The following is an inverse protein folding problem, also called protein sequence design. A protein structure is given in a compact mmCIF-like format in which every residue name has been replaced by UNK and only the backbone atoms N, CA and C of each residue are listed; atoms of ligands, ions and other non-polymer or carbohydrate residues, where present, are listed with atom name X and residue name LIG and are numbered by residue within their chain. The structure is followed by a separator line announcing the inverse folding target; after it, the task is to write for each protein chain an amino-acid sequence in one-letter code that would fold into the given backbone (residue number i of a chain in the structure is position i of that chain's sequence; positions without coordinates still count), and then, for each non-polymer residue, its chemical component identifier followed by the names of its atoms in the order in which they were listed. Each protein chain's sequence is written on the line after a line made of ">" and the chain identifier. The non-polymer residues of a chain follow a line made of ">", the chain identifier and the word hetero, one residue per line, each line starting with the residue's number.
data_IF_068138511811
#
_entry.id   IF_068138511811
#
_cell.length_a   1.000
_cell.length_b   1.000
_cell.length_c   1.000
_cell.angle_alpha   90.00
_cell.angle_beta   90.00
_cell.angle_gamma   90.00
#
_symmetry.space_group_name_H-M   'P 1'
#
loop_
_entity.id
_entity.type
_entity.pdbx_description
1 polymer ?
#
# COMPACT_ATOMS: atom_id res chain seq x y z
N UNK A 1 20.39 -2.28 -4.50
CA UNK A 1 19.43 -3.01 -5.93
C UNK A 1 19.54 -4.59 -5.38
N UNK A 2 18.38 -4.99 -5.56
CA UNK A 2 18.02 -6.65 -5.29
C UNK A 2 18.83 -7.34 -6.56
N UNK A 3 19.03 -8.81 -6.22
CA UNK A 3 19.57 -9.42 -7.14
C UNK A 3 18.25 -9.94 -8.20
N UNK A 4 17.98 -10.02 -9.40
CA UNK A 4 16.80 -10.72 -9.78
C UNK A 4 16.44 -12.25 -10.00
N UNK A 5 18.19 -12.95 -9.38
CA UNK A 5 18.20 -14.41 -9.36
C UNK A 5 17.56 -14.12 -7.60
N UNK A 6 17.59 -13.64 -6.86
CA UNK A 6 17.28 -14.18 -5.59
C UNK A 6 15.89 -13.98 -4.82
N UNK A 7 15.68 -14.66 -4.01
CA UNK A 7 14.12 -15.16 -3.42
C UNK A 7 13.15 -13.69 -2.98
N UNK A 8 14.42 -13.11 -2.83
CA UNK A 8 13.61 -11.42 -2.54
C UNK A 8 12.38 -10.94 -3.72
N UNK A 9 13.61 -11.46 -4.81
CA UNK A 9 13.01 -10.76 -6.40
C UNK A 9 11.83 -11.82 -6.63
N UNK A 10 11.95 -12.66 -6.32
CA UNK A 10 10.99 -14.07 -6.96
C UNK A 10 9.49 -13.81 -6.21
N UNK A 11 9.68 -13.39 -4.86
CA UNK A 11 8.74 -12.75 -3.83
C UNK A 11 7.66 -11.90 -4.26
N UNK A 12 8.28 -10.43 -4.29
CA UNK A 12 7.97 -9.28 -5.11
C UNK A 12 7.22 -9.43 -6.05
N UNK A 13 7.88 -10.42 -7.25
CA UNK A 13 7.26 -10.61 -8.51
C UNK A 13 6.01 -11.51 -8.36
N UNK A 14 6.23 -12.39 -7.72
CA UNK A 14 5.30 -13.05 -7.58
C UNK A 14 3.62 -12.06 -7.47
N UNK A 15 3.86 -11.38 -6.04
CA UNK A 15 2.89 -10.70 -5.66
C UNK A 15 2.64 -9.36 -6.20
N UNK A 16 3.19 -9.18 -7.09
CA UNK A 16 2.93 -7.84 -8.08
C UNK A 16 2.00 -8.71 -9.57
N UNK A 17 2.56 -9.88 -10.09
CA UNK A 17 1.80 -10.19 -10.87
C UNK A 17 0.52 -11.37 -9.85
N UNK A 18 0.38 -11.57 -9.00
CA UNK A 18 -1.23 -11.77 -8.55
C UNK A 18 -2.27 -11.03 -8.77
N UNK A 19 -1.99 -9.85 -8.93
CA UNK A 19 -2.99 -8.56 -9.74
C UNK A 19 -2.65 -8.05 -10.64
N UNK A 20 -1.31 -8.01 -11.16
CA UNK A 20 -0.94 -7.61 -12.55
C UNK A 20 -0.54 -8.24 -13.44
N UNK A 21 -0.92 -9.61 -13.76
CA UNK A 21 -0.82 -10.74 -14.52
C UNK A 21 0.09 -10.87 -15.60
N UNK A 22 0.32 -9.41 -16.45
CA UNK A 22 0.93 -8.81 -17.29
C UNK A 22 2.18 -8.26 -16.80
N UNK A 23 2.38 -7.44 -15.83
CA UNK A 23 3.38 -6.88 -15.20
C UNK A 23 4.73 -7.52 -15.45
N UNK A 24 5.85 -6.64 -15.92
CA UNK A 24 7.13 -7.15 -15.88
C UNK A 24 7.78 -6.61 -14.66
N UNK A 25 8.32 -7.52 -13.43
CA UNK A 25 9.14 -6.91 -12.72
C UNK A 25 10.87 -6.26 -13.21
N UNK A 26 11.48 -4.69 -13.36
CA UNK A 26 12.09 -4.20 -13.89
C UNK A 26 13.82 -4.01 -12.95
N UNK A 27 12.88 -3.47 -11.77
CA UNK A 27 14.30 -2.61 -11.01
C UNK A 27 13.35 -2.79 -9.61
N UNK A 28 14.43 -3.39 -8.61
CA UNK A 28 13.74 -3.56 -6.96
C UNK A 28 15.03 -3.11 -6.09
N UNK A 29 14.59 -2.08 -5.77
CA UNK A 29 15.31 -1.18 -4.57
C UNK A 29 15.09 -1.67 -3.16
N UNK A 30 15.68 -2.41 -2.43
CA UNK A 30 15.71 -2.69 -0.97
C UNK A 30 16.27 -0.74 -0.49
N UNK A 31 15.18 -0.13 0.71
CA UNK A 31 15.39 0.36 1.10
C UNK A 31 16.16 0.63 1.91
N UNK A 32 16.96 1.26 2.66
CA UNK A 32 17.95 0.67 3.68
C UNK A 32 18.33 1.85 4.93
N UNK A 33 17.18 2.11 5.54
CA UNK A 33 16.88 3.43 6.63
C UNK A 33 16.84 2.73 7.53
N UNK A 34 18.00 3.11 8.24
CA UNK A 34 18.31 2.30 10.05
C UNK A 34 17.30 2.86 10.65
N UNK A 35 17.26 4.21 11.07
CA UNK A 35 15.98 4.82 12.12
C UNK A 35 14.60 4.37 11.65
N UNK A 36 13.99 4.15 10.70
CA UNK A 36 12.85 3.77 10.20
C UNK A 36 12.38 2.42 10.44
N UNK A 37 13.82 1.96 10.18
CA UNK A 37 13.60 0.29 10.73
C UNK A 37 13.66 0.27 11.94
N UNK A 38 14.31 0.65 12.82
CA UNK A 38 14.30 0.40 14.43
C UNK A 38 13.20 0.77 15.00
N UNK A 39 12.15 1.92 14.19
CA UNK A 39 10.87 2.03 15.02
C UNK A 39 10.17 1.75 14.47
N UNK A 40 10.29 1.18 13.54
CA UNK A 40 9.12 -0.13 12.63
C UNK A 40 9.71 -1.19 13.78
N UNK A 41 10.40 -1.90 14.13
CA UNK A 41 10.45 -3.11 14.78
C UNK A 41 9.84 -2.92 15.99
N UNK A 42 10.62 -1.99 16.74
CA UNK A 42 9.90 -1.23 18.04
C UNK A 42 8.44 -1.15 18.27
N UNK A 43 7.70 -0.59 17.05
CA UNK A 43 6.38 -0.76 17.30
C UNK A 43 5.85 -2.31 16.61
N UNK A 44 6.49 -2.88 15.79
CA UNK A 44 5.94 -4.80 15.86
C UNK A 44 6.24 -5.46 17.10
N UNK A 45 6.91 -5.17 17.92
CA UNK A 45 7.42 -6.02 18.98
C UNK A 45 6.18 -5.58 19.96
N UNK A 46 5.96 -4.14 20.06
CA UNK A 46 4.76 -4.04 20.93
C UNK A 46 3.51 -4.55 20.34
N UNK A 47 3.33 -4.42 19.28
CA UNK A 47 2.05 -5.15 18.79
C UNK A 47 1.82 -6.56 19.21
N UNK A 48 3.24 -7.06 18.48
CA UNK A 48 2.95 -8.67 19.06
C UNK A 48 3.10 -9.58 20.62
N UNK A 49 3.44 -8.25 21.26
CA UNK A 49 3.33 -8.32 22.94
C UNK A 49 2.00 -8.04 23.41
N UNK A 50 1.61 -6.81 23.41
CA UNK A 50 -0.05 -6.85 23.52
C UNK A 50 -1.15 -7.98 23.02
N UNK A 51 -0.83 -8.64 21.61
CA UNK A 51 -2.24 -9.08 20.54
C UNK A 51 -1.63 -10.50 20.67
N UNK A 52 -0.58 -11.07 21.66
CA UNK A 52 -0.52 -12.25 22.41
C UNK A 52 0.25 -13.15 21.03
N UNK A 53 1.51 -12.60 20.72
CA UNK A 53 2.42 -12.74 19.89
C UNK A 53 2.99 -12.97 18.59
N UNK A 54 2.09 -12.21 18.29
CA UNK A 54 1.13 -12.04 16.18
C UNK A 54 1.05 -10.36 15.89
N UNK A 55 1.91 -9.83 15.52
CA UNK A 55 2.16 -8.60 14.78
C UNK A 55 1.53 -8.38 13.58
N UNK A 56 0.89 -9.43 13.00
CA UNK A 56 0.11 -9.87 11.57
C UNK A 56 0.81 -8.90 11.06
N UNK A 57 2.63 -9.27 10.49
CA UNK A 57 2.81 -8.32 9.56
C UNK A 57 2.52 -8.85 8.29
N UNK A 58 2.45 -8.21 7.07
CA UNK A 58 1.74 -8.27 6.12
C UNK A 58 2.87 -7.42 4.64
N UNK A 59 3.00 -7.32 3.64
CA UNK A 59 3.69 -6.65 2.97
C UNK A 59 2.45 -6.28 1.99
N UNK A 60 2.21 -4.71 1.79
CA UNK A 60 1.52 -4.40 0.96
C UNK A 60 2.06 -3.23 0.15
N UNK A 61 0.88 -2.54 -0.59
CA UNK A 61 1.36 -1.77 -1.78
C UNK A 61 0.98 -0.13 -1.72
N UNK A 62 1.84 0.48 -1.78
CA UNK A 62 1.32 1.90 -1.39
C UNK A 62 2.04 2.65 -2.79
N UNK A 63 1.14 3.84 -3.39
CA UNK A 63 1.10 4.75 -4.70
C UNK A 63 1.72 5.86 -3.95
N UNK A 64 2.33 7.07 -4.49
CA UNK A 64 3.17 8.00 -4.43
C UNK A 64 2.41 9.41 -5.69
N UNK A 65 1.43 8.69 -6.50
CA UNK A 65 1.26 9.64 -7.22
C UNK A 65 2.07 10.52 -8.01
N UNK A 66 1.91 11.65 -7.90
CA UNK A 66 2.72 12.25 -8.22
C UNK A 66 4.36 12.87 -7.85
N UNK A 67 4.53 12.26 -6.70
CA UNK A 67 5.39 12.14 -5.50
C UNK A 67 6.24 11.21 -6.33
N UNK A 68 7.26 11.46 -6.27
CA UNK A 68 8.58 10.38 -6.63
C UNK A 68 8.69 9.66 -4.74
N UNK A 69 8.94 8.28 -5.77
CA UNK A 69 9.01 7.61 -4.56
C UNK A 69 10.33 7.61 -3.68
N UNK A 70 11.30 8.05 -4.22
CA UNK A 70 12.67 8.36 -3.20
C UNK A 70 12.24 9.76 -2.32
N UNK A 71 11.66 10.71 -3.56
CA UNK A 71 11.46 11.64 -2.59
C UNK A 71 10.40 11.74 -1.30
N UNK A 72 9.84 11.08 -1.41
CA UNK A 72 8.65 10.62 -0.44
C UNK A 72 9.47 9.96 0.40
N UNK A 73 10.80 9.17 0.21
CA UNK A 73 11.13 8.46 1.35
C UNK A 73 12.13 9.12 2.02
N UNK A 74 12.49 10.41 1.65
CA UNK A 74 13.72 11.64 2.00
C UNK A 74 13.14 11.94 3.41
N UNK A 75 12.00 12.07 3.26
CA UNK A 75 11.29 12.51 4.92
C UNK A 75 11.50 12.16 5.71
N UNK A 76 11.82 12.34 7.12
CA UNK A 76 12.72 12.16 8.28
C UNK A 76 11.49 11.26 9.23
N UNK A 77 10.49 10.74 8.77
CA UNK A 77 9.59 9.58 9.59
C UNK A 77 8.61 8.45 8.06
N UNK A 78 9.35 9.10 6.78
CA UNK A 78 9.26 8.25 5.72
C UNK A 78 7.85 8.64 5.35
N UNK A 79 6.21 7.43 5.18
CA UNK A 79 5.14 8.19 4.67
C UNK A 79 4.52 8.46 5.57
N UNK A 80 3.91 9.54 5.61
CA UNK A 80 3.25 10.41 6.35
C UNK A 80 1.91 10.86 6.39
N UNK A 81 1.12 10.00 7.13
CA UNK A 81 -0.32 9.82 7.02
C UNK A 81 -0.83 11.76 7.26
N UNK A 82 -0.35 12.54 7.41
CA UNK A 82 -0.31 13.77 7.23
C UNK A 82 -0.69 14.70 6.33
N UNK A 83 0.32 13.84 5.44
CA UNK A 83 0.76 14.12 3.88
C UNK A 83 -0.56 13.67 2.65
N UNK A 84 -1.52 12.69 3.54
CA UNK A 84 -2.86 11.85 2.77
C UNK A 84 -4.01 12.64 3.48
N UNK A 85 -4.69 13.13 1.73
CA UNK A 85 -5.73 13.27 1.49
C UNK A 85 -6.84 12.10 2.84
N UNK A 86 -7.97 12.56 3.06
CA UNK A 86 -8.97 11.60 3.88
C UNK A 86 -9.98 10.60 3.20
N UNK A 87 -10.15 9.73 3.13
CA UNK A 87 -10.62 9.12 2.28
C UNK A 87 -11.23 7.90 2.63
N UNK A 88 -11.59 6.61 2.29
CA UNK A 88 -12.69 5.70 3.00
C UNK A 88 -12.88 5.46 4.24
N UNK A 89 -11.60 5.96 5.21
CA UNK A 89 -11.92 5.28 6.61
C UNK A 89 -10.71 6.52 7.14
N UNK A 90 -11.04 7.47 6.63
CA UNK A 90 -10.27 8.83 7.21
C UNK A 90 -8.91 9.00 6.98
N UNK A 91 -7.73 9.71 7.58
CA UNK A 91 -6.73 10.12 7.46
C UNK A 91 -5.70 9.32 8.02
N UNK A 92 -5.22 8.46 6.83
CA UNK A 92 -4.05 7.40 7.64
C UNK A 92 -3.40 7.32 6.41
N UNK A 93 -2.59 6.27 6.52
CA UNK A 93 -1.56 5.61 5.13
C UNK A 93 -2.12 4.50 4.37
N UNK A 94 -2.74 4.42 3.73
CA UNK A 94 -3.37 3.45 2.94
C UNK A 94 -2.38 2.71 2.31
N UNK A 95 -2.55 1.43 2.29
CA UNK A 95 -1.89 0.37 2.01
C UNK A 95 -3.00 -0.91 1.41
N UNK A 96 -2.60 -1.21 0.03
CA UNK A 96 -3.26 -2.06 -0.46
C UNK A 96 -2.94 -4.10 -0.83
N UNK A 97 -4.16 -4.67 -0.64
CA UNK A 97 -3.56 -5.83 -0.63
C UNK A 97 -2.91 -6.30 -1.94
N UNK A 98 -3.56 -5.25 -3.28
CA UNK A 98 -2.92 -6.13 -4.37
C UNK A 98 -2.42 -5.00 -5.16
N UNK A 99 -1.33 -4.81 -5.92
CA UNK A 99 -0.93 -4.15 -6.46
C UNK A 99 -1.66 -3.10 -7.56
N UNK A 100 -2.74 -4.16 -8.02
CA UNK A 100 -3.40 -3.20 -9.23
C UNK A 100 -4.24 -2.04 -8.46
N UNK A 101 -4.69 -2.37 -7.10
CA UNK A 101 -5.29 -0.67 -6.89
C UNK A 101 -4.78 0.72 -6.89
N UNK A 102 -3.18 0.30 -6.53
CA UNK A 102 -2.14 1.30 -6.64
C UNK A 102 -1.75 1.71 -8.19
N UNK A 103 -1.94 0.94 -8.74
CA UNK A 103 -1.49 1.11 -9.91
C UNK A 103 -2.29 1.62 -10.75
N UNK A 104 -4.03 1.67 -10.26
CA UNK A 104 -5.05 1.86 -11.18
C UNK A 104 -4.97 2.10 -12.59
N UNK A 105 -6.23 2.53 -12.97
CA UNK A 105 -6.37 2.68 -14.25
C UNK A 105 -6.26 3.87 -15.11
N UNK A 106 -6.79 3.73 -16.69
CA UNK A 106 -6.99 4.62 -17.57
C UNK A 106 -7.16 6.54 -16.83
N UNK A 107 -7.97 6.43 -16.13
CA UNK A 107 -8.57 7.63 -15.15
C UNK A 107 -8.07 7.94 -14.10
N UNK A 108 -7.63 7.26 -13.06
CA UNK A 108 -7.23 7.02 -11.75
C UNK A 108 -6.35 6.60 -11.53
N UNK A 109 -4.87 6.98 -11.27
CA UNK A 109 -3.81 6.21 -10.19
C UNK A 109 -3.00 6.90 -9.38
N UNK A 110 -2.73 5.78 -8.62
CA UNK A 110 -1.82 6.23 -7.52
C UNK A 110 -0.28 5.72 -7.78
N UNK A 111 0.14 5.42 -8.61
CA UNK A 111 1.35 4.88 -9.14
C UNK A 111 1.99 6.25 -9.87
N UNK A 112 3.43 5.81 -9.61
CA UNK A 112 4.28 7.23 -9.80
C UNK A 112 4.52 6.54 -11.72
N UNK A 113 4.79 7.57 -12.19
CA UNK A 113 5.05 7.46 -13.76
C UNK A 113 6.66 8.36 -14.11
N UNK A 114 8.29 7.42 -13.78
CA UNK A 114 9.65 7.74 -14.04
C UNK A 114 9.51 8.59 -15.39
N UNK A 115 8.38 8.07 -16.41
CA UNK A 115 9.23 8.42 -17.83
C UNK A 115 8.05 9.32 -18.32
N UNK A 116 7.30 10.07 -17.76
CA UNK A 116 6.02 11.06 -18.33
C UNK A 116 6.58 11.54 -19.35
N UNK A 117 5.87 11.46 -20.55
CA UNK A 117 4.56 11.42 -20.74
C UNK A 117 3.87 9.50 -20.92
N UNK A 118 4.82 8.47 -20.91
CA UNK A 118 5.36 7.39 -21.11
C UNK A 118 4.58 7.06 -20.05
N UNK A 119 3.66 5.69 -19.84
CA UNK A 119 2.68 5.18 -18.84
C UNK A 119 3.22 3.72 -19.17
N UNK A 120 3.88 2.99 -19.35
CA UNK A 120 4.61 1.89 -19.38
C UNK A 120 5.44 1.20 -17.97
N UNK A 121 6.62 2.03 -17.99
CA UNK A 121 7.30 1.94 -17.07
C UNK A 121 6.76 2.84 -15.34
N UNK A 122 6.26 2.25 -14.71
CA UNK A 122 5.59 1.83 -13.21
C UNK A 122 6.20 1.67 -11.88
N UNK A 123 6.20 2.91 -11.35
CA UNK A 123 7.01 2.74 -9.46
C UNK A 123 5.45 2.46 -8.53
N UNK A 124 5.72 1.69 -7.81
CA UNK A 124 5.09 1.42 -6.24
C UNK A 124 6.20 1.24 -5.06
N UNK A 125 5.40 1.62 -4.15
CA UNK A 125 6.17 1.26 -2.68
C UNK A 125 5.96 -0.04 -2.26
N UNK A 126 6.44 -0.90 -1.54
CA UNK A 126 6.26 -2.49 -1.27
C UNK A 126 6.49 -1.78 0.00
N UNK A 127 5.43 -2.27 1.20
CA UNK A 127 5.44 -1.47 2.99
C UNK A 127 5.45 -2.74 3.41
N UNK A 128 6.24 -2.65 4.47
CA UNK A 128 6.41 -4.10 5.57
C UNK A 128 5.31 -3.58 6.49
N UNK A 129 4.42 -4.23 7.10
CA UNK A 129 3.10 -3.11 7.79
C UNK A 129 2.93 -4.08 9.26
N UNK A 130 3.19 -4.15 10.33
CA UNK A 130 2.63 -3.93 11.47
C UNK A 130 1.33 -4.15 11.48
N UNK A 131 0.30 -5.33 10.33
CA UNK A 131 -1.25 -4.78 11.16
C UNK A 131 -1.87 -4.93 12.05
N UNK A 132 -1.42 -6.06 13.30
CA UNK A 132 -2.03 -6.53 14.35
C UNK A 132 -3.62 -6.46 14.17
N UNK A 133 -4.41 -6.46 15.06
CA UNK A 133 -5.90 -6.47 15.61
C UNK A 133 -6.15 -5.19 14.35
N UNK A 134 -7.16 -5.64 13.31
CA UNK A 134 -7.62 -4.39 12.49
C UNK A 134 -9.04 -4.54 13.04
N UNK A 135 -9.95 -3.04 13.17
CA UNK A 135 -11.06 -3.21 13.06
C UNK A 135 -11.65 -3.18 11.72
N UNK A 136 -12.17 -4.30 11.24
CA UNK A 136 -13.09 -4.28 9.34
C UNK A 136 -14.46 -4.04 9.87
N UNK A 137 -14.60 -3.18 8.55
CA UNK A 137 -15.54 -2.44 8.03
C UNK A 137 -16.51 -2.99 7.02
N UNK A 138 -15.64 -3.96 6.36
CA UNK A 138 -16.22 -4.62 5.58
C UNK A 138 -16.53 -3.50 3.81
N UNK A 139 -17.72 -3.01 3.30
CA UNK A 139 -17.81 -2.58 2.18
C UNK A 139 -18.43 -1.45 2.80
N UNK A 140 -18.34 -1.41 3.94
CA UNK A 140 -19.07 0.30 4.68
C UNK A 140 -18.13 1.67 4.55
N UNK A 141 -18.65 2.52 3.67
CA UNK A 141 -17.86 3.90 3.77
C UNK A 141 -19.33 4.59 4.52
N UNK A 142 -19.25 5.45 5.33
CA UNK A 142 -19.90 6.38 5.87
C UNK A 142 -19.31 7.49 5.89
N UNK A 143 -19.72 8.65 6.25
CA UNK A 143 -19.24 10.18 6.88
C UNK A 143 -18.67 9.55 8.39
N UNK A 144 -19.03 8.77 9.07
CA UNK A 144 -18.26 8.34 10.72
C UNK A 144 -17.06 7.85 10.02
N UNK A 145 -16.85 7.13 8.74
CA UNK A 145 -15.53 6.09 8.97
C UNK A 145 -14.89 6.60 8.00
N UNK A 146 -15.20 8.28 7.20
CA UNK A 146 -14.33 9.44 6.49
C UNK A 146 -13.61 10.26 7.61
N UNK A 147 -14.61 10.02 8.54
CA UNK A 147 -13.76 11.28 9.62
C UNK A 147 -12.97 10.29 10.78
N UNK A 148 -12.63 9.29 10.69
CA UNK A 148 -11.61 8.53 11.14
C UNK A 148 -10.00 9.34 11.23
N UNK A 149 -9.83 9.60 12.60
CA UNK A 149 -8.34 9.83 13.19
C UNK A 149 -7.51 9.37 13.80
N UNK A 150 -7.73 7.65 13.97
CA UNK A 150 -7.04 6.65 14.82
C UNK A 150 -8.10 5.63 14.20
N UNK A 151 -8.10 4.38 14.87
CA UNK A 151 -8.56 3.09 15.32
C UNK A 151 -9.62 3.49 15.75
N UNK A 152 -11.01 2.79 15.47
CA UNK A 152 -11.65 2.97 16.82
C UNK A 152 -11.21 1.70 18.22
N UNK A 153 -12.20 2.07 19.30
CA UNK A 153 -12.08 1.27 20.35
C UNK A 153 -12.45 -0.33 20.20
N UNK A 154 -11.64 -1.24 20.66
CA UNK A 154 -12.45 -2.41 20.96
C UNK A 154 -12.93 -3.16 22.15
N UNK A 155 -12.66 -1.77 23.38
CA UNK A 155 -12.83 -1.34 24.81
C UNK A 155 -12.25 -0.62 24.98
N UNK A 156 -12.96 -0.28 26.48
CA UNK A 156 -12.52 0.89 26.78
C UNK A 156 -11.15 1.46 26.86
N UNK A 157 -10.38 2.34 26.78
CA UNK A 157 -8.99 3.06 26.95
C UNK A 157 -7.99 1.72 25.75
N UNK A 158 -9.19 0.79 24.81
CA UNK A 158 -8.25 0.08 24.27
C UNK A 158 -8.15 -0.21 22.57
N UNK A 159 -7.52 0.51 21.74
CA UNK A 159 -8.17 0.98 20.16
C UNK A 159 -7.81 -0.56 19.44
N UNK A 160 -8.30 -0.80 18.64
CA UNK A 160 -7.55 -1.74 17.03
C UNK A 160 -6.23 -1.19 16.93
N UNK A 161 -5.16 -2.00 16.06
CA UNK A 161 -4.34 -1.93 15.70
C UNK A 161 -4.67 -0.71 14.34
N UNK A 162 -5.28 -1.44 13.38
CA UNK A 162 -5.28 -0.75 11.80
C UNK A 162 -6.62 -0.72 11.61
N UNK A 163 -7.42 -0.31 10.89
CA UNK A 163 -8.55 -0.30 10.23
C UNK A 163 -8.42 -0.59 8.62
N UNK A 164 -9.15 -2.02 8.42
CA UNK A 164 -9.48 -3.17 7.12
C UNK A 164 -11.02 -2.22 6.71
N UNK A 165 -11.15 -2.69 5.33
CA UNK A 165 -12.09 -2.79 4.74
C UNK A 165 -11.89 -2.63 3.27
N UNK A 166 -13.49 -3.00 2.08
CA UNK A 166 -13.11 -3.07 1.24
C UNK A 166 -14.22 -4.74 0.62
N UNK A 167 -13.79 -5.10 -0.37
CA UNK A 167 -13.10 -4.58 -1.81
C UNK A 167 -13.63 -3.33 -2.13
N UNK A 168 -11.90 -2.49 -2.08
CA UNK A 168 -12.22 -1.25 -3.02
C UNK A 168 -11.46 -1.60 -4.55
N UNK A 169 -12.09 -0.20 -4.94
CA UNK A 169 -11.70 -0.74 -6.88
C UNK A 169 -11.36 0.69 -7.45
N UNK A 170 -10.24 0.69 -8.45
CA UNK A 170 -10.28 2.05 -9.20
C UNK A 170 -11.46 2.58 -9.98
N UNK A 171 -11.63 3.55 -10.12
CA UNK A 171 -13.00 3.86 -10.17
C UNK A 171 -13.97 3.63 -11.75
N UNK A 172 -13.64 2.83 -12.41
CA UNK A 172 -14.05 2.74 -13.85
C UNK A 172 -14.04 1.16 -14.21
N UNK A 173 -12.58 0.30 -13.62
CA UNK A 173 -12.68 -1.26 -13.75
C UNK A 173 -13.52 -2.08 -13.49
N UNK A 174 -14.81 -1.36 -13.01
CA UNK A 174 -15.59 -2.70 -12.63
C UNK A 174 -15.36 -3.69 -11.17
N UNK A 175 -16.43 -4.23 -10.79
CA UNK A 175 -15.85 -5.27 -9.91
C UNK A 175 -15.54 -6.44 -10.59
N UNK A 176 -13.80 -6.92 -9.71
CA UNK A 176 -13.41 -7.76 -10.70
C UNK A 176 -12.30 -8.05 -9.76
N UNK A 177 -10.83 -8.31 -10.43
CA UNK A 177 -9.59 -8.52 -9.95
C UNK A 177 -9.00 -7.54 -9.51
N UNK A 178 -9.56 -6.25 -9.82
CA UNK A 178 -9.02 -4.99 -9.78
C UNK A 178 -9.48 -4.84 -8.07
N UNK A 179 -10.25 -5.51 -7.21
CA UNK A 179 -10.71 -5.60 -6.32
C UNK A 179 -9.58 -5.70 -5.35
N UNK A 180 -9.04 -4.55 -4.36
CA UNK A 180 -8.46 -4.95 -2.92
C UNK A 180 -8.83 -4.66 -1.37
N UNK A 181 -8.62 -5.55 -0.76
CA UNK A 181 -8.90 -4.81 0.84
C UNK A 181 -7.86 -3.91 0.85
N UNK A 182 -8.30 -3.04 1.33
CA UNK A 182 -7.13 -1.71 2.00
C UNK A 182 -7.27 -1.91 3.50
N UNK A 183 -6.07 -1.67 3.92
CA UNK A 183 -5.39 -1.51 5.53
C UNK A 183 -5.12 -0.35 5.67
N UNK A 184 -5.77 0.46 6.44
CA UNK A 184 -5.56 1.93 6.82
C UNK A 184 -4.56 1.86 8.16
N UNK A 185 -3.48 2.89 8.51
CA UNK A 185 -2.97 2.59 9.50
C UNK A 185 -2.44 3.92 10.07
N UNK A 186 -2.16 4.77 11.04
CA UNK A 186 -2.37 6.17 11.83
C UNK A 186 -1.32 6.52 12.88
N UNK A 187 -0.25 5.22 12.55
CA UNK A 187 1.00 5.57 13.55
C UNK A 187 1.97 5.65 11.94
N UNK A 188 2.59 6.89 12.52
CA UNK A 188 3.95 6.58 11.47
C UNK A 188 4.73 5.12 11.47
N UNK A 189 5.08 5.05 12.24
CA UNK A 189 6.05 3.79 12.99
C UNK A 189 5.28 2.28 12.24
N UNK A 190 4.37 2.07 12.14
CA UNK A 190 3.28 1.23 12.14
C UNK A 190 3.90 -0.14 10.68
N UNK A 191 4.14 1.05 9.56
CA UNK A 191 4.27 0.59 7.86
C UNK A 191 6.18 1.00 8.03
N UNK A 192 6.71 -0.36 7.40
CA UNK A 192 8.36 0.46 7.07
C UNK A 192 8.01 0.12 5.64
N UNK A 193 8.87 1.14 4.18
CA UNK A 193 8.87 1.18 3.15
C UNK A 193 9.76 0.26 3.02
N UNK A 194 9.85 -0.90 2.32
CA UNK A 194 10.92 -2.37 1.97
C UNK A 194 11.61 -2.49 1.15
N UNK A 195 10.91 -1.75 0.01
CA UNK A 195 11.28 -1.87 -1.31
C UNK A 195 10.14 -0.34 -2.47
N UNK A 196 11.05 -0.01 -3.48
CA UNK A 196 10.75 0.48 -4.27
C UNK A 196 10.55 -0.22 -5.82
N UNK A 197 9.65 -0.83 -5.95
CA UNK A 197 9.17 -1.48 -6.99
C UNK A 197 8.89 -0.93 -8.39
N UNK A 198 9.71 -0.62 -9.45
CA UNK A 198 9.73 -0.54 -10.43
C UNK A 198 9.41 -1.82 -11.72
N UNK A 199 8.52 -1.34 -12.55
CA UNK A 199 7.84 -2.55 -13.46
C UNK A 199 7.10 -1.86 -14.76
N UNK A 200 7.29 -2.82 -15.89
CA UNK A 200 6.06 -2.06 -16.94
C UNK A 200 5.09 -2.59 -16.81
N UNK A 201 3.96 -2.00 -17.40
CA UNK A 201 2.48 -2.52 -18.05
C UNK A 201 2.31 -2.19 -19.57
N UNK A 202 2.62 -3.25 -20.25
CA UNK A 202 2.17 -2.92 -21.35
C UNK A 202 0.62 -2.61 -21.67
N UNK A 203 -0.07 -1.72 -21.59
CA UNK A 203 -1.22 -1.49 -22.03
C UNK A 203 -1.72 -1.91 -23.13
N UNK A 204 -2.33 -2.89 -23.34
CA UNK A 204 -2.86 -3.35 -25.11
C UNK A 204 -3.61 -2.04 -25.86
N UNK A 205 -2.99 -1.67 -26.69
CA UNK A 205 -3.73 -0.51 -27.58
C UNK A 205 -5.29 -0.72 -27.82
N UNK A 206 -6.71 -0.34 -27.22
CA UNK A 206 -7.38 -0.03 -28.13
C UNK A 206 -8.41 -1.35 -27.86
N UNK A 207 -9.40 -1.86 -26.87
CA UNK A 207 -10.60 -2.64 -27.16
C UNK A 207 -11.80 -1.72 -26.81
N UNK A 208 -12.07 -0.30 -26.85
CA UNK A 208 -13.20 0.49 -26.69
C UNK A 208 -13.02 1.37 -27.80
N UNK A 209 -13.42 0.96 -29.17
CA UNK A 209 -14.03 1.42 -30.22
C UNK A 209 -15.77 1.72 -29.61
N UNK A 210 -16.40 2.70 -29.08
CA UNK A 210 -17.37 3.30 -29.11
C UNK A 210 -19.05 2.58 -29.57
N UNK A 211 -19.68 1.92 -28.62
CA UNK A 211 -21.34 1.51 -29.18
C UNK A 211 -22.15 2.18 -27.83
#
# INVERSE_FOLDING_TARGET
>A
MVDASGSEWAEVEGQLKESLPTAELVRLERVEDRLLWRDYCSKRDRIELTRGGNANEQKMWHGTSALDPHKALEHEVGIDPRFSSAAFYGRGVYLAAKARYSNGDEDRTYVFYPDYPDRELRQLLLLRAAVGVSKDFGSLVSEKTRNLTKPPEQSPGVLFDSVQGGPHRPSRAGEGSCDSTMVVMYDLTQAYPEYIVTYRVREKPGWFRWR
#
